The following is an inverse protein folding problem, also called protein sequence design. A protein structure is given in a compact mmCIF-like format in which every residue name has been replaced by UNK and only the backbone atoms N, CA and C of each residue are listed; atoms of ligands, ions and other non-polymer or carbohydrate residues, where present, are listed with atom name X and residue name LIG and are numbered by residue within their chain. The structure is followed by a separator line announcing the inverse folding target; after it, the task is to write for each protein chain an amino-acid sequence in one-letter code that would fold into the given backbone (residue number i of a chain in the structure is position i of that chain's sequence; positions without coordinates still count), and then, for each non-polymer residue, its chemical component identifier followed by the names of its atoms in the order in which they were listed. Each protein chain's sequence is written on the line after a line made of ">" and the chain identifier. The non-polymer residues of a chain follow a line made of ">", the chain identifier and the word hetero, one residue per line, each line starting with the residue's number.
data_IF_076323628835
#
_entry.id   IF_076323628835
#
_cell.length_a   1.000
_cell.length_b   1.000
_cell.length_c   1.000
_cell.angle_alpha   90.00
_cell.angle_beta   90.00
_cell.angle_gamma   90.00
#
_symmetry.space_group_name_H-M   'P 1'
#
loop_
_entity.id
_entity.type
_entity.pdbx_description
1 polymer ?
#
# COMPACT_ATOMS: atom_id res chain seq x y z
N UNK A 1 63.48 55.77 16.47
CA UNK A 1 63.51 54.18 16.61
C UNK A 1 62.72 53.58 17.30
N UNK A 2 62.59 53.99 18.81
CA UNK A 2 61.80 53.82 19.73
C UNK A 2 60.42 53.18 19.27
N UNK A 3 60.00 54.42 18.83
CA UNK A 3 58.39 54.00 18.39
C UNK A 3 57.94 53.34 17.29
N UNK A 4 58.47 53.20 16.69
CA UNK A 4 58.47 52.20 15.42
C UNK A 4 58.38 50.76 16.31
N UNK A 5 59.09 50.11 16.74
CA UNK A 5 59.56 48.71 18.03
C UNK A 5 58.07 49.03 18.79
N UNK A 6 58.00 49.79 18.99
CA UNK A 6 56.41 49.67 20.13
C UNK A 6 54.98 49.88 19.21
N UNK A 7 54.92 50.42 18.39
CA UNK A 7 54.26 50.05 17.64
C UNK A 7 53.86 48.57 16.88
N UNK A 8 55.17 48.08 16.36
CA UNK A 8 55.32 46.65 16.11
C UNK A 8 54.93 45.43 17.21
N UNK A 9 55.04 45.79 18.03
CA UNK A 9 55.23 44.68 19.46
C UNK A 9 53.42 44.98 19.82
N UNK A 10 52.44 46.15 19.90
CA UNK A 10 51.43 46.39 19.99
C UNK A 10 50.70 45.70 19.23
N UNK A 11 50.97 46.14 17.71
CA UNK A 11 50.18 44.86 16.71
C UNK A 11 50.75 43.64 16.50
N UNK A 12 51.76 43.25 17.04
CA UNK A 12 51.66 41.99 17.16
C UNK A 12 51.24 40.92 18.57
N UNK A 13 51.11 42.21 19.93
CA UNK A 13 50.11 41.73 20.44
C UNK A 13 48.60 41.59 20.29
N UNK A 14 48.14 42.27 19.57
CA UNK A 14 46.73 42.45 19.04
C UNK A 14 46.23 41.54 18.04
N UNK A 15 47.44 40.99 17.23
CA UNK A 15 47.12 39.94 16.38
C UNK A 15 47.18 38.30 17.08
N UNK A 16 48.01 38.12 18.03
CA UNK A 16 48.23 37.03 18.98
C UNK A 16 47.37 36.81 19.54
N UNK A 17 46.34 37.59 20.63
CA UNK A 17 44.77 37.89 20.77
C UNK A 17 43.68 37.69 20.01
N UNK A 18 43.55 38.23 18.83
CA UNK A 18 43.04 38.07 17.93
C UNK A 18 43.02 36.16 17.55
N UNK A 19 43.75 35.89 16.86
CA UNK A 19 44.19 34.87 16.86
C UNK A 19 44.01 33.63 18.13
N UNK A 20 43.91 33.79 18.98
CA UNK A 20 43.08 32.99 20.48
C UNK A 20 41.75 32.93 20.15
N UNK A 21 41.15 34.56 20.27
CA UNK A 21 40.17 34.42 20.17
C UNK A 21 39.22 33.63 18.88
N UNK A 22 39.67 33.64 17.73
CA UNK A 22 39.35 32.46 16.70
C UNK A 22 39.62 31.61 17.01
N UNK A 23 40.40 30.90 17.34
CA UNK A 23 41.01 29.66 17.97
C UNK A 23 39.97 29.35 18.68
N UNK A 24 39.44 30.07 19.92
CA UNK A 24 38.40 29.20 21.12
C UNK A 24 36.89 29.62 20.15
N UNK A 25 36.74 30.49 19.44
CA UNK A 25 35.05 30.84 18.90
C UNK A 25 35.43 29.42 17.95
N UNK A 26 36.45 29.11 17.22
CA UNK A 26 36.05 27.88 16.40
C UNK A 26 35.77 26.05 17.17
N UNK A 27 36.82 26.28 18.42
CA UNK A 27 36.28 24.98 19.26
C UNK A 27 35.05 25.13 19.23
N UNK A 28 34.56 26.44 20.04
CA UNK A 28 33.19 26.48 20.52
C UNK A 28 32.14 26.21 19.70
N UNK A 29 32.07 26.75 18.34
CA UNK A 29 31.37 26.47 17.40
C UNK A 29 31.30 24.55 16.73
N UNK A 30 32.60 24.21 16.60
CA UNK A 30 32.54 22.74 16.62
C UNK A 30 32.06 22.50 17.74
N UNK A 31 32.03 22.26 18.89
CA UNK A 31 31.13 21.66 19.79
C UNK A 31 29.54 21.80 19.51
N UNK A 32 29.48 22.97 19.43
CA UNK A 32 27.96 23.20 19.07
C UNK A 32 27.03 22.77 17.99
N UNK A 33 28.01 22.72 17.14
CA UNK A 33 27.85 22.17 15.78
C UNK A 33 27.43 20.25 15.76
N UNK A 34 28.17 19.60 16.95
CA UNK A 34 28.64 18.22 16.90
C UNK A 34 27.42 18.28 18.35
N UNK A 35 26.69 19.06 18.99
CA UNK A 35 25.76 19.19 19.74
C UNK A 35 24.30 19.32 19.06
N UNK A 36 24.30 19.84 18.13
CA UNK A 36 23.28 20.24 17.64
C UNK A 36 23.17 18.50 16.46
N UNK A 37 23.80 18.26 15.73
CA UNK A 37 23.88 16.90 15.37
C UNK A 37 23.40 16.01 16.12
N UNK A 38 23.99 15.87 17.64
CA UNK A 38 23.33 14.53 17.99
C UNK A 38 21.87 15.42 18.83
N UNK A 39 21.25 16.36 18.80
CA UNK A 39 19.84 16.48 18.86
C UNK A 39 19.27 16.53 17.50
N UNK A 40 19.69 16.77 16.38
CA UNK A 40 18.81 16.02 15.33
C UNK A 40 18.78 14.62 15.30
N UNK A 41 19.64 13.83 15.26
CA UNK A 41 19.36 12.78 15.15
C UNK A 41 18.74 12.10 16.47
N UNK A 42 18.14 12.79 17.63
CA UNK A 42 17.56 12.16 18.71
C UNK A 42 15.97 12.36 18.50
N UNK A 43 15.89 13.50 17.71
CA UNK A 43 14.28 14.66 17.08
C UNK A 43 14.02 12.71 16.28
N UNK A 44 14.74 12.88 15.11
CA UNK A 44 14.59 12.19 14.04
C UNK A 44 14.20 10.56 14.81
N UNK A 45 14.83 10.00 15.45
CA UNK A 45 14.58 9.08 16.45
C UNK A 45 13.39 8.80 17.42
N UNK A 46 12.84 9.66 17.78
CA UNK A 46 11.52 10.24 18.70
C UNK A 46 10.44 9.92 17.54
N UNK A 47 10.65 10.91 16.47
CA UNK A 47 9.91 11.18 15.52
C UNK A 47 9.14 10.31 14.89
N UNK A 48 10.21 8.95 14.70
CA UNK A 48 10.26 7.49 14.42
C UNK A 48 9.23 7.38 15.12
N UNK A 49 9.49 7.18 16.70
CA UNK A 49 8.89 5.94 17.34
C UNK A 49 7.78 6.96 17.80
N UNK A 50 7.47 7.86 17.63
CA UNK A 50 5.70 8.76 17.78
C UNK A 50 5.49 7.80 16.52
N UNK A 51 5.54 8.56 15.04
CA UNK A 51 4.92 7.71 14.03
C UNK A 51 4.27 6.18 14.03
N UNK A 52 5.58 5.34 14.75
CA UNK A 52 5.22 4.11 15.33
C UNK A 52 4.34 3.52 16.09
N UNK A 53 4.21 4.34 17.37
CA UNK A 53 3.15 4.49 18.07
C UNK A 53 1.92 4.83 18.32
N UNK A 54 2.07 5.58 16.73
CA UNK A 54 0.73 6.55 16.57
C UNK A 54 0.24 5.04 15.10
N UNK A 55 1.03 5.00 14.24
CA UNK A 55 0.53 3.46 13.43
C UNK A 55 0.15 2.72 14.37
N UNK A 56 0.97 2.06 15.53
CA UNK A 56 -0.17 1.31 16.30
C UNK A 56 -1.06 1.56 16.98
N UNK A 57 -1.03 2.42 17.91
CA UNK A 57 -2.51 3.32 17.96
C UNK A 57 -3.80 3.31 17.38
N UNK A 58 -3.46 3.54 15.99
CA UNK A 58 -4.26 3.54 14.81
C UNK A 58 -4.67 1.69 14.66
N UNK A 59 -3.82 1.05 14.38
CA UNK A 59 -3.34 -0.56 14.47
C UNK A 59 -4.39 -1.09 15.82
N UNK A 60 -4.48 -0.61 16.84
CA UNK A 60 -5.09 -0.73 17.84
C UNK A 60 -6.39 -0.53 17.81
N UNK A 61 -6.82 0.51 17.55
CA UNK A 61 -8.52 0.68 17.40
C UNK A 61 -9.03 0.09 16.45
N UNK A 62 -8.41 -0.14 14.97
CA UNK A 62 -8.61 -1.20 13.98
C UNK A 62 -8.69 -2.47 14.10
N UNK A 63 -8.22 -3.11 14.99
CA UNK A 63 -8.06 -4.51 15.40
C UNK A 63 -9.15 -5.12 15.57
N UNK A 64 -10.28 -4.12 16.29
CA UNK A 64 -12.17 -5.06 16.30
C UNK A 64 -12.26 -4.74 14.39
N UNK A 65 -12.20 -3.81 13.60
CA UNK A 65 -12.58 -4.12 12.15
C UNK A 65 -11.85 -4.90 11.85
N UNK A 66 -11.01 -5.11 11.97
CA UNK A 66 -9.57 -5.99 10.98
C UNK A 66 -10.38 -7.75 11.91
N UNK A 67 -10.45 -7.76 12.66
CA UNK A 67 -10.78 -8.80 13.30
C UNK A 67 -12.27 -9.40 12.46
N UNK A 68 -12.85 -8.34 12.51
CA UNK A 68 -14.70 -9.06 11.95
C UNK A 68 -14.43 -9.53 10.33
N UNK A 69 -13.33 -8.33 10.06
CA UNK A 69 -13.41 -8.61 8.22
C UNK A 69 -12.47 -9.89 8.16
N UNK A 70 -11.73 -10.37 8.83
CA UNK A 70 -10.78 -11.81 8.86
C UNK A 70 -12.12 -12.77 8.94
N UNK A 71 -12.87 -12.63 10.48
CA UNK A 71 -13.97 -13.91 10.18
C UNK A 71 -14.98 -13.56 9.84
N UNK A 72 -15.02 -12.91 8.86
CA UNK A 72 -16.27 -13.11 7.70
C UNK A 72 -16.20 -14.13 6.85
N UNK A 73 -14.80 -14.14 5.95
CA UNK A 73 -14.61 -15.34 5.20
C UNK A 73 -13.99 -16.41 5.77
N UNK A 74 -13.56 -16.25 6.69
CA UNK A 74 -13.02 -17.45 7.16
C UNK A 74 -14.64 -17.94 7.64
N UNK A 75 -15.65 -17.67 8.42
CA UNK A 75 -16.61 -18.24 9.09
C UNK A 75 -17.18 -19.12 7.88
N UNK A 76 -17.50 -18.18 6.26
CA UNK A 76 -18.32 -19.27 4.79
C UNK A 76 -17.30 -19.67 4.78
N UNK A 77 -15.81 -19.48 4.71
CA UNK A 77 -14.91 -20.45 4.10
C UNK A 77 -14.88 -22.12 5.17
N UNK A 78 -15.21 -22.09 6.64
CA UNK A 78 -15.07 -22.92 7.34
C UNK A 78 -16.60 -24.04 7.08
N UNK A 79 -17.49 -23.17 7.05
CA UNK A 79 -18.89 -23.44 6.56
C UNK A 79 -18.72 -24.76 5.24
N UNK A 80 -18.40 -23.81 4.15
CA UNK A 80 -18.24 -24.38 3.36
C UNK A 80 -16.99 -26.22 3.50
N UNK A 81 -16.16 -25.47 3.64
CA UNK A 81 -15.51 -26.89 4.15
C UNK A 81 -16.03 -27.91 5.12
N UNK A 82 -16.72 -27.47 5.65
CA UNK A 82 -17.76 -28.85 6.58
C UNK A 82 -18.68 -29.21 5.24
N UNK A 83 -19.62 -28.43 4.53
CA UNK A 83 -20.19 -29.06 3.51
C UNK A 83 -19.23 -29.72 2.75
N UNK A 84 -18.32 -29.88 1.91
CA UNK A 84 -17.47 -30.25 1.39
C UNK A 84 -17.16 -31.65 1.97
N UNK A 85 -17.08 -31.85 3.13
CA UNK A 85 -16.52 -33.19 3.99
C UNK A 85 -17.75 -33.87 3.71
N UNK A 86 -18.99 -33.01 4.20
CA UNK A 86 -20.05 -34.24 4.00
C UNK A 86 -20.20 -34.57 2.70
N UNK A 87 -20.13 -34.18 1.64
CA UNK A 87 -20.61 -34.30 0.19
C UNK A 87 -19.28 -35.75 -0.05
N UNK A 88 -17.65 -35.42 0.55
CA UNK A 88 -17.24 -36.83 0.30
C UNK A 88 -17.41 -37.93 1.14
N UNK A 89 -18.20 -37.53 2.27
CA UNK A 89 -18.81 -38.82 3.07
C UNK A 89 -20.09 -39.54 2.30
N UNK A 90 -20.72 -39.06 1.56
CA UNK A 90 -21.81 -39.29 0.95
C UNK A 90 -21.29 -39.82 -1.08
N UNK A 91 -20.33 -39.51 -1.30
CA UNK A 91 -19.96 -39.96 -2.34
C UNK A 91 -19.23 -41.72 -2.29
N UNK A 92 -18.17 -41.36 -0.56
CA UNK A 92 -17.69 -42.93 -0.52
C UNK A 92 -18.79 -44.19 -0.35
N UNK A 93 -20.16 -43.08 0.36
CA UNK A 93 -21.46 -44.35 0.37
C UNK A 93 -21.73 -45.06 -1.18
N UNK A 94 -21.92 -43.77 -1.88
CA UNK A 94 -21.86 -44.23 -3.25
C UNK A 94 -20.83 -45.02 -3.86
N UNK A 95 -19.50 -44.93 -3.74
CA UNK A 95 -18.43 -46.04 -4.28
C UNK A 95 -18.92 -47.07 -3.41
N UNK A 96 -19.13 -47.52 -2.26
CA UNK A 96 -19.21 -48.84 -1.71
C UNK A 96 -20.50 -49.56 -2.14
N UNK A 97 -21.38 -48.80 -2.41
CA UNK A 97 -22.58 -49.51 -3.32
C UNK A 97 -22.30 -49.99 -4.41
N UNK A 98 -21.00 -48.69 -5.27
CA UNK A 98 -20.88 -49.40 -6.51
C UNK A 98 -20.03 -50.40 -6.55
N UNK A 99 -18.84 -50.66 -5.55
CA UNK A 99 -17.84 -51.69 -5.23
C UNK A 99 -18.78 -52.87 -4.72
N UNK A 100 -19.61 -53.52 -4.13
CA UNK A 100 -20.85 -54.11 -3.92
C UNK A 100 -21.15 -55.14 -5.25
N UNK A 101 -21.90 -53.79 -5.78
CA UNK A 101 -22.43 -54.68 -6.86
C UNK A 101 -20.69 -54.79 -8.42
N UNK A 102 -20.01 -54.69 -8.38
CA UNK A 102 -18.88 -54.40 -8.78
C UNK A 102 -18.00 -56.07 -8.55
N UNK A 103 -18.51 -56.49 -6.98
CA UNK A 103 -17.41 -58.12 -7.03
C UNK A 103 -18.71 -58.96 -6.89
N UNK A 104 -20.12 -58.67 -7.64
CA UNK A 104 -21.31 -59.62 -7.80
C UNK A 104 -21.80 -59.96 -6.90
N UNK A 105 -21.62 -59.90 -5.53
CA UNK A 105 -22.34 -59.74 -4.28
C UNK A 105 -24.06 -59.47 -4.74
N UNK A 106 -24.54 -58.33 -5.48
CA UNK A 106 -25.13 -57.80 -5.31
C UNK A 106 -26.14 -58.01 -6.84
N UNK A 107 -27.08 -58.25 -7.11
CA UNK A 107 -28.35 -58.18 -7.92
C UNK A 107 -28.27 -56.82 -8.85
N UNK A 108 -28.93 -56.72 -9.85
CA UNK A 108 -29.21 -55.24 -10.46
C UNK A 108 -30.08 -54.72 -10.03
N UNK A 109 -31.43 -55.41 -9.61
CA UNK A 109 -32.52 -54.89 -8.97
C UNK A 109 -32.00 -54.11 -7.33
N UNK A 110 -31.63 -54.89 -7.29
CA UNK A 110 -31.24 -54.15 -5.41
C UNK A 110 -29.93 -53.20 -5.71
N UNK A 111 -29.05 -53.08 -6.23
CA UNK A 111 -27.90 -51.95 -7.16
C UNK A 111 -29.02 -51.17 -7.13
N UNK A 112 -29.83 -51.61 -7.91
CA UNK A 112 -30.81 -49.86 -8.86
C UNK A 112 -31.55 -49.46 -7.45
N UNK A 113 -32.22 -50.52 -6.70
CA UNK A 113 -32.70 -50.05 -5.87
C UNK A 113 -31.82 -49.04 -3.98
N UNK A 114 -31.11 -49.29 -3.84
CA UNK A 114 -30.24 -48.73 -3.29
C UNK A 114 -29.78 -47.31 -3.78
N UNK A 115 -29.10 -47.02 -5.12
CA UNK A 115 -28.77 -46.31 -5.74
C UNK A 115 -29.67 -45.55 -5.58
N UNK A 116 -30.58 -45.48 -5.87
CA UNK A 116 -31.91 -44.86 -5.76
C UNK A 116 -32.49 -44.08 -4.61
N UNK A 117 -32.23 -45.06 -3.32
CA UNK A 117 -32.65 -44.39 -2.06
C UNK A 117 -31.27 -43.83 -1.27
N UNK A 118 -30.64 -43.54 -1.77
CA UNK A 118 -29.27 -42.70 -1.90
C UNK A 118 -29.46 -41.60 -2.23
N UNK A 119 -29.09 -41.75 -3.80
CA UNK A 119 -29.87 -40.42 -4.48
C UNK A 119 -30.97 -39.17 -4.39
N UNK A 120 -32.14 -40.16 -3.62
CA UNK A 120 -33.34 -39.35 -2.78
C UNK A 120 -32.98 -38.88 -1.16
N UNK A 121 -31.72 -39.23 -0.74
CA UNK A 121 -31.23 -38.85 0.24
C UNK A 121 -30.91 -37.55 0.56
N UNK A 122 -29.33 -37.99 -0.52
CA UNK A 122 -28.42 -36.78 -0.85
C UNK A 122 -28.49 -36.13 -1.96
N UNK A 123 -29.12 -35.90 -3.24
CA UNK A 123 -29.63 -35.58 -4.17
C UNK A 123 -28.11 -35.17 -4.68
N UNK A 124 -27.72 -36.43 -5.19
CA UNK A 124 -26.48 -36.72 -5.78
C UNK A 124 -25.96 -35.79 -7.15
N UNK A 125 -27.05 -35.12 -8.07
CA UNK A 125 -26.60 -34.23 -9.01
C UNK A 125 -26.90 -32.57 -8.38
N UNK A 126 -27.25 -31.93 -7.57
CA UNK A 126 -27.32 -31.05 -6.33
C UNK A 126 -25.73 -30.52 -6.19
N UNK A 127 -25.24 -31.77 -5.63
CA UNK A 127 -24.12 -31.72 -4.56
C UNK A 127 -23.15 -31.23 -6.06
N UNK A 128 -22.54 -32.49 -6.90
CA UNK A 128 -21.86 -32.31 -8.13
C UNK A 128 -22.42 -30.92 -9.09
N UNK A 129 -23.61 -30.13 -9.04
CA UNK A 129 -23.86 -29.13 -9.47
C UNK A 129 -23.10 -27.52 -8.26
N UNK A 130 -23.18 -27.74 -7.22
CA UNK A 130 -22.73 -26.83 -5.62
C UNK A 130 -21.54 -26.81 -5.68
N UNK A 131 -20.61 -28.00 -6.10
CA UNK A 131 -19.46 -28.48 -5.78
C UNK A 131 -18.24 -27.53 -6.25
N UNK A 132 -18.41 -26.98 -7.59
CA UNK A 132 -17.49 -26.26 -8.12
C UNK A 132 -17.83 -24.27 -7.29
N UNK A 133 -19.23 -24.40 -7.45
CA UNK A 133 -19.33 -23.49 -6.30
C UNK A 133 -18.68 -23.24 -4.88
N UNK A 134 -19.15 -23.92 -4.31
CA UNK A 134 -18.30 -24.03 -2.77
C UNK A 134 -16.48 -23.68 -2.80
N UNK A 135 -16.07 -24.77 -3.68
CA UNK A 135 -14.71 -24.79 -3.86
C UNK A 135 -14.01 -23.33 -4.60
N UNK A 136 -14.87 -22.28 -5.41
CA UNK A 136 -14.48 -21.28 -5.63
C UNK A 136 -14.56 -20.44 -4.53
N UNK A 137 -15.78 -20.22 -3.81
CA UNK A 137 -15.76 -19.02 -2.49
C UNK A 137 -14.71 -19.70 -1.71
N UNK A 138 -14.59 -20.96 -0.87
CA UNK A 138 -13.89 -20.77 -0.11
C UNK A 138 -12.28 -20.45 -0.53
N UNK A 139 -12.18 -20.37 -2.25
CA UNK A 139 -10.53 -20.32 -2.50
C UNK A 139 -10.20 -18.60 -2.31
N UNK A 140 -11.86 -17.98 -2.88
CA UNK A 140 -11.49 -16.84 -2.90
C UNK A 140 -11.78 -16.03 -1.23
N UNK A 141 -12.01 -16.72 -0.22
CA UNK A 141 -12.27 -16.43 1.31
C UNK A 141 -11.22 -16.48 1.82
N UNK A 142 -10.21 -17.58 1.55
CA UNK A 142 -8.83 -17.40 2.00
C UNK A 142 -7.91 -16.35 1.24
N UNK A 143 -7.94 -16.24 -0.06
CA UNK A 143 -7.71 -14.97 -0.90
C UNK A 143 -7.68 -14.09 -0.35
N UNK A 144 -8.81 -13.71 0.22
CA UNK A 144 -9.10 -12.35 0.83
C UNK A 144 -8.74 -12.44 2.11
N UNK A 145 -8.70 -13.49 2.70
CA UNK A 145 -7.92 -13.15 4.09
C UNK A 145 -6.35 -13.11 3.95
N UNK A 146 -5.63 -13.34 3.20
CA UNK A 146 -3.77 -13.52 2.66
C UNK A 146 -4.14 -12.16 2.88
N UNK A 147 -4.93 -11.64 1.78
CA UNK A 147 -4.33 -10.14 1.25
C UNK A 147 -4.78 -8.82 2.28
N UNK A 148 -5.70 -9.21 3.26
CA UNK A 148 -6.12 -8.83 4.49
C UNK A 148 -4.90 -8.74 5.48
N UNK A 149 -4.40 -9.53 5.67
CA UNK A 149 -2.98 -9.78 6.38
C UNK A 149 -1.91 -9.19 5.81
N UNK A 150 -1.74 -9.70 4.55
CA UNK A 150 -0.45 -9.01 3.69
C UNK A 150 -0.48 -7.20 3.79
N UNK A 151 -1.67 -7.15 3.53
CA UNK A 151 -1.77 -4.83 3.96
C UNK A 151 -1.61 -4.76 5.38
N UNK A 152 -1.49 -5.64 6.30
CA UNK A 152 -1.37 -5.72 7.43
C UNK A 152 -0.15 -5.53 8.48
N UNK A 153 0.59 -6.61 7.90
CA UNK A 153 2.35 -6.70 7.68
C UNK A 153 2.82 -5.48 6.93
N UNK A 154 2.42 -5.38 5.74
CA UNK A 154 3.32 -4.01 5.25
C UNK A 154 2.70 -2.50 5.88
N UNK A 155 1.76 -2.19 6.35
CA UNK A 155 1.43 -1.25 7.59
C UNK A 155 2.27 -1.09 8.72
N UNK A 156 2.69 -2.56 8.99
CA UNK A 156 3.19 -2.51 10.76
C UNK A 156 4.55 -2.65 10.67
N UNK A 157 5.14 -3.11 9.30
CA UNK A 157 6.83 -2.44 8.85
C UNK A 157 7.37 -1.35 9.07
N UNK A 158 8.26 -1.51 10.34
CA UNK A 158 9.34 -0.10 10.19
C UNK A 158 9.86 0.05 8.88
N UNK A 159 9.35 0.92 7.67
CA UNK A 159 9.92 1.75 6.27
C UNK A 159 11.16 2.25 6.35
N UNK A 160 12.03 1.99 7.52
CA UNK A 160 13.15 3.02 7.82
C UNK A 160 14.28 3.30 7.04
N UNK A 161 14.73 2.05 6.20
CA UNK A 161 15.97 1.93 5.73
C UNK A 161 16.20 2.14 3.88
N UNK A 162 15.42 2.15 2.95
CA UNK A 162 15.41 2.05 1.26
C UNK A 162 15.05 3.75 0.89
N UNK A 163 15.03 4.28 1.28
CA UNK A 163 15.07 5.45 0.77
C UNK A 163 16.90 5.86 0.27
N UNK A 164 16.65 6.29 -1.29
CA UNK A 164 17.47 6.73 -2.01
C UNK A 164 17.41 7.62 -2.88
N UNK A 165 18.84 8.87 -3.14
CA UNK A 165 18.13 9.63 -4.81
C UNK A 165 17.58 9.37 -6.19
N UNK A 166 16.65 9.02 -6.61
CA UNK A 166 16.09 8.12 -7.63
C UNK A 166 15.25 9.43 -7.69
N UNK A 167 15.18 9.27 -9.36
CA UNK A 167 14.01 9.59 -10.20
C UNK A 167 12.36 8.84 -10.09
N UNK A 168 11.59 9.61 -9.12
CA UNK A 168 10.20 8.79 -9.16
C UNK A 168 9.69 8.68 -9.92
N UNK A 169 9.81 9.43 -11.95
CA UNK A 169 9.25 8.44 -12.85
C UNK A 169 9.82 7.59 -12.97
N UNK A 170 10.58 6.63 -12.52
CA UNK A 170 11.02 5.14 -12.23
C UNK A 170 9.62 4.34 -11.90
N UNK A 171 9.27 4.65 -10.90
CA UNK A 171 8.59 4.27 -9.85
C UNK A 171 7.02 4.27 -10.70
N UNK A 172 6.77 5.03 -11.01
CA UNK A 172 5.43 5.54 -11.78
C UNK A 172 5.38 4.59 -13.10
N UNK A 173 6.80 4.16 -13.99
CA UNK A 173 6.84 3.30 -15.19
C UNK A 173 6.64 1.79 -14.65
N UNK A 174 7.00 1.79 -13.29
CA UNK A 174 6.92 0.17 -12.58
C UNK A 174 5.40 0.17 -12.74
N UNK A 175 5.07 1.02 -11.63
CA UNK A 175 3.53 0.79 -11.38
C UNK A 175 2.62 0.54 -13.19
N UNK A 176 2.96 1.37 -13.79
CA UNK A 176 2.06 0.93 -15.29
C UNK A 176 2.24 0.06 -16.11
N UNK A 177 3.56 -0.52 -16.01
CA UNK A 177 4.11 -1.99 -16.28
C UNK A 177 3.11 -3.36 -15.76
N UNK A 178 3.64 -2.51 -14.47
CA UNK A 178 2.77 -3.86 -13.85
C UNK A 178 1.52 -4.04 -13.66
N UNK A 179 0.28 -3.35 -13.82
CA UNK A 179 -0.99 -2.87 -14.35
C UNK A 179 -1.42 -3.16 -15.88
N UNK A 180 -0.48 -3.15 -16.83
CA UNK A 180 -0.76 -3.20 -18.16
C UNK A 180 -1.91 -4.05 -18.77
N UNK A 181 -1.87 -5.19 -17.90
CA UNK A 181 -2.94 -6.42 -18.43
C UNK A 181 -4.60 -6.24 -17.76
N UNK A 182 -4.26 -5.39 -16.81
CA UNK A 182 -5.54 -4.94 -16.12
C UNK A 182 -5.89 -3.73 -16.46
N UNK A 183 -5.34 -2.88 -17.36
CA UNK A 183 -5.24 -1.29 -17.94
C UNK A 183 -5.61 -1.99 -18.95
N UNK A 184 -5.84 -3.03 -19.99
CA UNK A 184 -5.57 -3.44 -21.28
C UNK A 184 -6.84 -2.47 -22.10
N UNK A 185 -8.42 -2.34 -21.58
CA UNK A 185 -9.21 -2.35 -21.77
C UNK A 185 -10.10 -0.58 -21.64
N UNK A 186 -8.70 -0.01 -20.74
CA UNK A 186 -8.89 1.33 -20.21
C UNK A 186 -7.83 2.44 -21.25
N UNK A 187 -7.67 3.37 -21.93
CA UNK A 187 -7.14 4.88 -22.73
C UNK A 187 -5.99 4.82 -21.80
N UNK A 188 -4.85 4.47 -21.98
CA UNK A 188 -4.09 4.99 -20.99
C UNK A 188 -3.16 6.39 -21.43
N UNK A 189 -3.03 7.58 -20.79
CA UNK A 189 -2.66 8.30 -21.34
C UNK A 189 -1.29 8.61 -19.97
N UNK A 190 -0.04 8.59 -21.18
CA UNK A 190 0.92 8.74 -19.62
C UNK A 190 1.66 10.13 -20.41
N UNK A 191 2.41 10.83 -19.37
CA UNK A 191 3.32 12.41 -19.88
C UNK A 191 4.19 12.25 -18.82
N UNK A 192 5.37 12.53 -19.26
CA UNK A 192 6.38 12.44 -18.10
C UNK A 192 7.15 13.72 -18.49
N UNK A 193 7.35 14.63 -17.56
CA UNK A 193 8.29 15.70 -18.01
C UNK A 193 9.45 15.15 -17.23
N UNK A 194 10.54 15.67 -17.48
CA UNK A 194 11.84 15.79 -16.62
C UNK A 194 12.09 16.46 -15.39
N UNK A 195 12.16 15.79 -14.20
CA UNK A 195 12.37 15.84 -13.12
C UNK A 195 13.51 15.55 -12.29
N UNK A 196 14.00 16.40 -11.32
CA UNK A 196 14.79 16.34 -10.61
C UNK A 196 14.72 15.23 -9.27
N UNK A 197 15.98 14.39 -9.54
CA UNK A 197 16.27 13.34 -8.20
C UNK A 197 15.62 13.71 -6.96
N UNK A 198 14.73 13.11 -6.16
CA UNK A 198 14.49 13.23 -4.61
C UNK A 198 14.98 11.67 -3.59
N UNK A 199 14.70 12.34 -2.49
CA UNK A 199 15.09 11.20 -1.60
C UNK A 199 13.73 10.45 -1.40
N UNK A 200 14.06 9.23 -1.98
CA UNK A 200 12.80 8.72 -1.79
C UNK A 200 12.56 6.81 -1.82
N UNK A 201 11.95 6.10 -1.71
CA UNK A 201 11.77 4.92 -1.69
C UNK A 201 10.83 4.47 -2.82
N UNK A 202 11.50 4.08 -3.77
CA UNK A 202 10.92 3.92 -5.18
C UNK A 202 9.46 2.61 -5.07
N UNK A 203 9.81 1.77 -4.77
CA UNK A 203 8.94 0.60 -4.31
C UNK A 203 8.11 1.58 -3.51
N UNK A 204 8.02 1.82 -2.40
CA UNK A 204 6.77 2.43 -1.92
C UNK A 204 6.37 3.77 -2.80
N UNK A 205 6.72 4.49 -3.72
CA UNK A 205 5.96 5.08 -4.84
C UNK A 205 4.96 4.40 -5.86
N UNK A 206 5.85 3.31 -6.27
CA UNK A 206 5.40 2.34 -7.37
C UNK A 206 3.89 1.97 -6.52
N UNK A 207 4.01 1.09 -5.10
CA UNK A 207 2.80 1.29 -4.30
C UNK A 207 1.42 2.01 -4.21
N UNK A 208 2.10 3.33 -4.06
CA UNK A 208 1.05 4.76 -4.17
C UNK A 208 0.69 4.53 -5.51
N UNK A 209 1.16 4.39 -6.49
CA UNK A 209 0.64 4.71 -8.11
C UNK A 209 -0.20 3.53 -8.19
N UNK A 210 0.23 1.96 -7.81
CA UNK A 210 -0.99 0.77 -8.19
C UNK A 210 -1.98 0.70 -7.69
N UNK A 211 -2.40 1.71 -6.33
CA UNK A 211 -3.51 1.69 -5.48
C UNK A 211 -4.09 2.62 -6.30
N UNK A 212 -3.74 4.00 -6.45
CA UNK A 212 -4.21 4.83 -7.25
C UNK A 212 -5.09 4.46 -8.84
N UNK A 213 -4.24 3.71 -9.55
CA UNK A 213 -4.56 3.20 -10.73
C UNK A 213 -5.28 1.77 -10.70
N UNK A 214 -5.12 1.55 -10.07
CA UNK A 214 -6.52 0.24 -8.98
C UNK A 214 -7.67 0.94 -8.98
N UNK A 215 -7.90 2.04 -8.37
CA UNK A 215 -8.83 2.56 -7.94
C UNK A 215 -9.96 3.43 -9.32
N UNK A 216 -8.51 3.75 -9.75
CA UNK A 216 -9.26 4.75 -11.19
C UNK A 216 -9.72 3.74 -12.15
N UNK A 217 -8.98 2.52 -12.29
CA UNK A 217 -9.83 1.59 -13.54
C UNK A 217 -10.89 1.24 -12.65
N UNK A 218 -11.40 0.71 -11.26
CA UNK A 218 -12.37 0.12 -11.10
C UNK A 218 -13.73 1.07 -10.96
N UNK A 219 -13.03 2.79 -10.70
CA UNK A 219 -13.79 3.29 -10.96
C UNK A 219 -14.72 3.68 -12.42
N UNK A 220 -13.93 3.51 -13.58
CA UNK A 220 -14.40 3.01 -14.38
C UNK A 220 -15.06 2.06 -15.38
N UNK A 221 -15.23 1.06 -14.29
CA UNK A 221 -15.52 -0.39 -14.71
C UNK A 221 -17.07 -0.56 -15.29
N UNK A 222 -18.10 0.11 -14.83
CA UNK A 222 -19.81 0.70 -14.39
C UNK A 222 -19.79 1.43 -15.75
N UNK A 223 -18.81 2.28 -16.42
CA UNK A 223 -19.00 3.18 -17.43
C UNK A 223 -19.92 3.09 -18.90
N UNK A 224 -20.54 3.18 -19.65
CA UNK A 224 -21.06 3.10 -20.49
C UNK A 224 -20.54 4.02 -21.28
N UNK A 225 -19.34 5.01 -21.32
CA UNK A 225 -18.50 5.75 -21.80
C UNK A 225 -17.09 5.03 -22.06
N UNK A 226 -16.29 4.99 -22.91
CA UNK A 226 -14.66 4.18 -22.84
C UNK A 226 -13.78 4.90 -21.76
N UNK A 227 -13.11 4.13 -20.48
CA UNK A 227 -12.98 4.26 -19.74
C UNK A 227 -11.37 5.08 -20.22
N UNK A 228 -10.94 6.61 -19.79
CA UNK A 228 -10.04 6.81 -19.94
C UNK A 228 -8.84 7.13 -18.30
N UNK A 229 -7.90 6.83 -18.25
CA UNK A 229 -7.11 7.09 -17.31
C UNK A 229 -5.91 7.73 -17.55
N UNK A 230 -5.36 8.91 -17.33
CA UNK A 230 -4.34 10.24 -17.63
C UNK A 230 -3.17 9.42 -16.34
N UNK A 231 -2.45 9.98 -16.55
CA UNK A 231 -1.43 9.86 -15.67
C UNK A 231 0.43 10.56 -15.86
N UNK A 232 0.43 12.02 -15.46
CA UNK A 232 1.46 12.91 -15.27
C UNK A 232 2.17 13.17 -14.64
N UNK A 233 3.29 13.45 -14.78
CA UNK A 233 4.73 13.46 -14.03
C UNK A 233 5.17 14.92 -14.41
N UNK A 234 5.05 15.42 -13.21
CA UNK A 234 6.11 16.97 -13.68
C UNK A 234 6.85 17.48 -12.76
N UNK A 235 7.68 18.63 -12.70
CA UNK A 235 8.24 19.37 -11.69
C UNK A 235 7.61 20.53 -11.77
N UNK A 236 7.19 21.29 -10.60
CA UNK A 236 6.93 22.71 -10.72
C UNK A 236 7.21 23.32 -9.21
N UNK A 237 8.55 24.75 -9.18
CA UNK A 237 8.52 25.34 -7.99
C UNK A 237 9.23 24.15 -6.70
N UNK A 238 9.58 23.60 -6.74
CA UNK A 238 10.64 22.76 -5.82
C UNK A 238 9.71 21.55 -5.57
N UNK A 239 8.46 21.54 -6.19
CA UNK A 239 7.90 20.42 -6.12
C UNK A 239 7.81 19.32 -7.36
N UNK A 240 7.61 17.86 -6.91
CA UNK A 240 7.43 17.16 -8.20
C UNK A 240 5.83 16.13 -7.62
N UNK A 241 4.96 16.29 -8.99
CA UNK A 241 4.01 16.31 -8.74
C UNK A 241 3.51 15.00 -9.52
N UNK A 242 3.12 13.84 -9.41
CA UNK A 242 2.47 12.63 -9.98
C UNK A 242 0.71 12.61 -10.04
N UNK A 243 0.41 13.07 -10.99
CA UNK A 243 -1.39 13.40 -11.28
C UNK A 243 -1.83 12.03 -11.42
N UNK A 244 -2.78 11.13 -11.42
CA UNK A 244 -3.67 10.11 -12.12
C UNK A 244 -5.12 10.80 -11.86
N UNK A 245 -5.27 10.67 -13.11
CA UNK A 245 -7.19 11.19 -13.50
C UNK A 245 -7.92 10.12 -14.01
N UNK A 246 -9.12 9.86 -13.87
CA UNK A 246 -9.83 9.11 -14.54
C UNK A 246 -11.51 9.61 -14.53
N UNK A 247 -11.93 9.03 -15.72
CA UNK A 247 -13.49 9.52 -15.78
C UNK A 247 -14.50 8.68 -15.56
N UNK A 248 -14.19 8.37 -14.30
CA UNK A 248 -14.92 7.09 -13.61
C UNK A 248 -16.20 8.09 -12.62
N UNK A 249 -16.60 6.85 -12.20
CA UNK A 249 -17.87 7.22 -11.48
C UNK A 249 -17.83 8.67 -10.37
N UNK A 250 -16.76 9.08 -10.21
CA UNK A 250 -16.59 10.03 -9.12
C UNK A 250 -16.82 9.84 -7.48
N UNK A 251 -16.98 10.65 -7.14
CA UNK A 251 -16.91 10.78 -5.70
C UNK A 251 -17.65 11.86 -4.82
N UNK A 252 -18.74 11.75 -3.52
CA UNK A 252 -19.24 12.22 -2.84
C UNK A 252 -18.45 13.49 -2.26
N UNK A 253 -18.44 14.30 -1.51
CA UNK A 253 -18.06 14.96 -0.81
C UNK A 253 -17.69 14.23 0.48
N UNK A 254 -18.90 13.47 1.25
CA UNK A 254 -18.68 13.09 2.22
C UNK A 254 -17.57 11.46 2.11
N UNK A 255 -17.69 11.06 0.58
CA UNK A 255 -16.87 9.90 0.21
C UNK A 255 -15.18 10.79 0.27
N UNK A 256 -15.46 11.75 -0.42
CA UNK A 256 -13.72 12.30 -0.15
C UNK A 256 -13.22 12.29 1.55
N UNK A 257 -14.36 12.88 2.18
CA UNK A 257 -13.84 13.11 3.63
C UNK A 257 -13.55 12.20 4.48
N UNK A 258 -14.11 10.97 3.82
CA UNK A 258 -13.63 9.53 4.60
C UNK A 258 -12.90 8.36 3.67
N UNK A 259 -12.24 8.88 3.10
CA UNK A 259 -11.41 8.21 1.77
C UNK A 259 -9.99 7.41 2.56
N UNK A 260 -9.42 8.32 3.23
CA UNK A 260 -8.40 7.94 4.47
C UNK A 260 -8.76 7.09 5.26
N UNK A 261 -10.13 6.51 5.83
CA UNK A 261 -10.38 5.80 6.54
C UNK A 261 -10.09 5.01 6.59
N UNK A 262 -8.99 3.90 7.28
CA UNK A 262 -9.00 2.58 7.28
C UNK A 262 -10.12 1.86 7.04
N UNK A 263 -10.48 0.83 5.77
CA UNK A 263 -11.79 -0.29 5.57
C UNK A 263 -12.68 0.64 5.38
N UNK A 264 -12.75 2.56 5.02
CA UNK A 264 -13.82 2.54 4.71
C UNK A 264 -13.81 2.40 2.89
N UNK A 265 -14.81 1.82 2.18
CA UNK A 265 -15.06 1.50 1.00
C UNK A 265 -16.59 1.57 0.19
N UNK A 266 -16.80 2.28 -0.52
CA UNK A 266 -18.36 2.29 -1.20
C UNK A 266 -18.24 0.90 -2.12
N UNK A 267 -17.29 0.14 -2.27
CA UNK A 267 -17.55 -0.99 -3.36
C UNK A 267 -18.27 -1.86 -2.48
N UNK A 268 -19.05 -3.24 -2.97
CA UNK A 268 -19.28 -4.54 -2.63
C UNK A 268 -18.31 -5.26 -2.03
N UNK A 269 -19.09 -5.86 -0.72
CA UNK A 269 -18.41 -7.18 0.36
C UNK A 269 -17.51 -8.01 -0.94
N UNK A 270 -16.20 -7.73 -0.50
CA UNK A 270 -15.00 -8.65 -0.91
C UNK A 270 -14.51 -8.51 -2.34
N UNK A 271 -15.08 -6.98 -2.87
CA UNK A 271 -14.61 -6.53 -3.95
C UNK A 271 -13.57 -5.05 -3.89
N UNK A 272 -13.05 -4.54 -2.55
CA UNK A 272 -12.41 -3.25 -2.00
C UNK A 272 -11.76 -3.92 -0.45
N UNK A 273 -10.93 -3.38 0.42
CA UNK A 273 -10.31 -3.65 1.35
C UNK A 273 -10.22 -2.59 2.03
N UNK A 274 -10.75 -1.30 1.26
CA UNK A 274 -10.83 -0.26 2.07
C UNK A 274 -9.45 0.25 3.07
N UNK A 275 -8.12 -0.09 2.31
CA UNK A 275 -6.89 -0.22 3.12
C UNK A 275 -6.28 0.85 1.68
N UNK A 276 -6.52 0.88 0.44
CA UNK A 276 -5.70 1.46 -0.41
C UNK A 276 -5.33 2.49 -0.66
N UNK A 277 -6.34 3.61 -0.01
CA UNK A 277 -6.26 5.14 0.19
C UNK A 277 -5.49 5.59 1.26
N UNK A 278 -5.78 4.61 2.51
CA UNK A 278 -5.04 5.31 3.68
C UNK A 278 -3.39 4.53 3.40
N UNK A 279 -2.94 3.13 3.13
CA UNK A 279 -1.54 3.09 2.65
C UNK A 279 -0.65 4.29 1.65
N UNK A 280 -1.96 4.90 0.68
CA UNK A 280 -1.28 6.23 -0.21
C UNK A 280 -1.11 7.04 0.30
N UNK A 281 -1.97 7.46 1.73
CA UNK A 281 -1.87 8.88 2.55
C UNK A 281 -0.62 8.00 3.87
N UNK A 282 -0.39 7.31 4.10
CA UNK A 282 0.91 7.13 4.79
C UNK A 282 2.13 7.28 4.12
N UNK A 283 2.23 6.37 2.57
CA UNK A 283 2.97 6.68 2.27
C UNK A 283 3.63 8.03 1.52
N UNK A 284 2.61 8.69 1.18
CA UNK A 284 2.80 10.45 0.39
C UNK A 284 3.40 10.90 2.09
N UNK A 285 2.52 10.71 3.09
CA UNK A 285 2.82 11.38 3.95
C UNK A 285 4.43 11.20 4.52
N UNK A 286 4.94 10.15 4.94
CA UNK A 286 6.17 9.60 5.36
C UNK A 286 7.29 10.23 4.17
N UNK A 287 7.03 10.68 3.24
CA UNK A 287 7.77 11.08 2.36
C UNK A 287 7.83 12.80 2.02
N UNK A 288 7.07 13.34 2.95
CA UNK A 288 6.72 14.86 3.80
C UNK A 288 5.65 15.47 2.50
N UNK A 289 5.55 14.47 1.67
CA UNK A 289 4.23 14.88 0.63
C UNK A 289 2.86 15.37 1.07
N UNK A 290 2.28 16.14 0.48
CA UNK A 290 1.02 15.90 0.39
C UNK A 290 -0.02 15.28 -0.64
N UNK A 291 -1.25 15.33 -0.54
CA UNK A 291 -2.14 14.78 -1.66
C UNK A 291 -3.28 15.70 -1.30
N UNK A 292 -4.11 16.06 -3.21
CA UNK A 292 -4.84 16.61 -3.64
C UNK A 292 -5.93 15.79 -4.09
N UNK A 293 -7.35 15.69 -3.85
CA UNK A 293 -8.30 15.23 -4.51
C UNK A 293 -9.32 16.19 -5.10
N UNK A 294 -9.46 15.90 -6.20
CA UNK A 294 -10.65 16.52 -6.99
C UNK A 294 -11.62 15.37 -7.81
N UNK A 295 -12.19 15.59 -7.17
CA UNK A 295 -13.26 14.74 -7.45
C UNK A 295 -15.17 15.23 -7.82
N UNK A 296 -16.03 14.55 -8.40
CA UNK A 296 -17.15 14.85 -8.73
C UNK A 296 -18.06 13.80 -9.53
N UNK A 297 -19.07 13.77 -8.57
CA UNK A 297 -19.43 12.45 -8.99
C UNK A 297 -20.06 12.70 -10.92
N UNK A 298 -20.11 11.29 -11.45
CA UNK A 298 -20.49 11.01 -12.67
C UNK A 298 -19.43 11.83 -13.49
N UNK A 299 -18.31 12.63 -13.14
CA UNK A 299 -17.28 13.42 -13.96
C UNK A 299 -15.62 13.00 -13.97
N UNK A 300 -15.46 12.04 -12.45
CA UNK A 300 -14.39 11.04 -12.51
C UNK A 300 -13.56 12.02 -11.30
N UNK A 301 -12.25 11.29 -11.22
CA UNK A 301 -11.51 12.05 -10.38
C UNK A 301 -10.36 12.27 -10.78
N UNK A 302 -9.59 13.55 -10.43
CA UNK A 302 -7.92 13.81 -10.31
C UNK A 302 -7.63 13.62 -8.51
N UNK A 303 -5.90 12.61 -8.29
CA UNK A 303 -5.42 12.74 -7.49
C UNK A 303 -3.98 13.01 -7.97
N UNK A 304 -3.72 13.84 -7.30
CA UNK A 304 -2.21 14.55 -7.12
C UNK A 304 -1.41 14.74 -6.02
N UNK A 305 -0.49 13.67 -6.08
CA UNK A 305 0.47 13.34 -5.35
C UNK A 305 1.90 14.68 -5.04
N UNK A 306 1.97 15.36 -4.49
CA UNK A 306 2.76 16.16 -4.23
C UNK A 306 3.96 15.83 -3.54
N UNK A 307 5.52 16.23 -3.88
CA UNK A 307 6.33 15.62 -3.02
C UNK A 307 7.57 16.47 -3.30
N UNK A 308 7.90 17.28 -2.41
CA UNK A 308 9.24 18.82 -1.92
C UNK A 308 10.64 17.51 -2.75
N UNK A 309 10.92 18.28 -3.44
CA UNK A 309 12.36 17.94 -4.39
C UNK A 309 13.46 17.97 -2.95
N UNK A 310 13.90 16.99 -2.51
CA UNK A 310 14.97 16.98 -1.48
C UNK A 310 16.27 17.07 -2.14
N UNK A 311 17.03 18.41 -2.08
CA UNK A 311 17.99 18.52 -2.42
C UNK A 311 19.01 17.27 -1.49
N UNK A 312 20.53 16.57 -2.44
CA UNK A 312 21.27 16.45 -1.40
C UNK A 312 22.46 17.75 -0.92
N UNK A 313 22.11 17.98 0.33
CA UNK A 313 22.78 18.39 1.44
C UNK A 313 24.41 17.22 1.10
N UNK A 314 25.43 18.05 0.24
CA UNK A 314 26.98 17.58 0.35
C UNK A 314 27.24 17.67 1.42
N UNK A 315 27.29 16.55 2.29
CA UNK A 315 28.25 16.57 3.63
C UNK A 315 29.44 17.06 2.63
N UNK A 316 29.92 18.23 2.87
CA UNK A 316 31.89 18.07 2.64
C UNK A 316 32.11 17.83 3.73
N UNK A 317 32.74 16.80 3.42
CA UNK A 317 33.66 16.17 4.54
C UNK A 317 34.92 17.23 4.39
N UNK A 318 35.55 18.13 5.00
CA UNK A 318 36.49 18.83 4.78
C UNK A 318 37.53 18.08 5.71
N UNK A 319 38.62 17.12 4.91
CA UNK A 319 39.73 16.54 5.18
C UNK A 319 40.31 17.73 6.08
#
# INVERSE_FOLDING_TARGET
>A
MDDFKQAYLLEKAAREEAEQLLADKSRILVALNSELEQKIADLEHHQAMFIQAEKMATLGTLCAGVAHEINNPLAYSISNVDCLKNYCNYFSELLAVCDEFACNDTDKATFCKQLTELNKVHSFRFMADDLPELISDTSQGLQRISKIVANLLDFSRPKGHDKQFADMTEAVKSAVKLLANQLRNCHLHTQYSPISQSWCNLPAISQVIVNILINAKQACDNLSAKAEISVAVYELEQHIYIDVEDNGAGMSEETIAKIYDPFYTTKPVGEGTGMGMTMVYAIVHEHQGCIDIQSTEGMGTRISCVFPVQSQVRKTVTS
#
